data_IF_710869503755
#
_entry.id   IF_710869503755
#
_cell.length_a   1.000
_cell.length_b   1.000
_cell.length_c   1.000
_cell.angle_alpha   90.00
_cell.angle_beta   90.00
_cell.angle_gamma   90.00
#
_symmetry.space_group_name_H-M   'P 1'
#
loop_
_entity.id
_entity.type
_entity.pdbx_description
1 polymer ?
#
# COMPACT_ATOMS: atom_id res chain seq x y z
N UNK A 1 6.19 12.23 -15.49
CA UNK A 1 6.25 14.23 -15.64
C UNK A 1 6.23 14.49 -14.49
N UNK A 2 6.94 15.94 -14.11
CA UNK A 2 6.56 16.17 -13.61
C UNK A 2 5.10 16.87 -12.82
N UNK A 3 4.65 17.21 -11.44
CA UNK A 3 3.70 17.79 -10.84
C UNK A 3 3.33 19.49 -12.21
N UNK A 4 4.41 20.41 -11.87
CA UNK A 4 3.94 21.58 -12.83
C UNK A 4 2.92 21.10 -14.46
N UNK A 5 3.94 20.01 -14.90
CA UNK A 5 3.71 19.62 -16.32
C UNK A 5 2.28 19.09 -15.94
N UNK A 6 1.78 18.26 -15.26
CA UNK A 6 1.13 17.33 -15.30
C UNK A 6 0.00 18.16 -15.13
N UNK A 7 -0.34 19.37 -14.53
CA UNK A 7 -0.89 20.38 -14.34
C UNK A 7 -1.53 21.34 -15.02
N UNK A 8 0.09 21.98 -15.89
CA UNK A 8 -0.18 22.02 -17.54
C UNK A 8 -1.18 21.72 -18.50
N UNK A 9 -0.99 20.62 -18.66
CA UNK A 9 -1.82 19.50 -19.59
C UNK A 9 -2.89 19.51 -19.11
N UNK A 10 -3.11 18.56 -17.73
CA UNK A 10 -4.47 18.40 -17.10
C UNK A 10 -5.62 19.69 -17.10
N UNK A 11 -4.88 20.99 -17.21
CA UNK A 11 -6.06 22.18 -17.03
C UNK A 11 -6.41 22.67 -18.22
N UNK A 12 -5.02 22.52 -19.62
CA UNK A 12 -5.13 22.86 -20.46
C UNK A 12 -6.58 22.23 -21.18
N UNK A 13 -7.00 21.02 -21.04
CA UNK A 13 -8.03 20.36 -21.40
C UNK A 13 -9.04 21.03 -21.73
N UNK A 14 -9.96 20.71 -22.64
CA UNK A 14 -11.99 21.55 -22.45
C UNK A 14 -12.49 20.43 -21.16
N UNK A 15 -12.28 19.44 -20.81
CA UNK A 15 -12.71 18.93 -20.04
C UNK A 15 -10.98 18.85 -19.01
N UNK A 16 -11.35 19.60 -17.85
CA UNK A 16 -9.91 19.78 -16.80
C UNK A 16 -9.71 18.24 -16.21
N UNK A 17 -8.35 17.99 -15.64
CA UNK A 17 -8.08 16.95 -15.24
C UNK A 17 -7.06 17.18 -14.30
N UNK A 18 -6.90 16.77 -13.73
CA UNK A 18 -5.62 16.74 -12.54
C UNK A 18 -5.48 15.10 -11.98
N UNK A 19 -4.16 14.62 -12.54
CA UNK A 19 -4.08 13.31 -12.00
C UNK A 19 -4.25 12.80 -10.44
N UNK A 20 -5.06 11.59 -10.19
CA UNK A 20 -5.36 11.43 -8.85
C UNK A 20 -4.15 11.05 -8.02
N UNK A 21 -3.29 10.78 -8.79
CA UNK A 21 -2.00 10.26 -8.02
C UNK A 21 -1.29 12.07 -7.15
N UNK A 22 -1.69 12.75 -6.67
CA UNK A 22 -1.39 13.95 -6.24
C UNK A 22 -2.64 13.92 -5.03
N UNK A 23 -3.15 13.59 -5.09
CA UNK A 23 -4.08 13.24 -3.71
C UNK A 23 -3.30 12.26 -2.75
N UNK A 24 -2.42 11.52 -3.07
CA UNK A 24 -1.85 10.73 -2.18
C UNK A 24 0.16 10.92 -2.04
N UNK A 25 0.00 12.26 -1.66
CA UNK A 25 0.98 12.54 -0.69
C UNK A 25 1.16 12.59 0.96
N UNK A 26 1.94 13.09 1.34
CA UNK A 26 2.02 12.60 2.94
C UNK A 26 0.74 12.84 3.68
N UNK A 27 0.39 13.93 3.61
CA UNK A 27 -0.94 14.68 3.97
C UNK A 27 -2.40 13.67 3.56
N UNK A 28 -2.09 13.45 2.65
CA UNK A 28 -3.31 12.73 1.91
C UNK A 28 -3.39 11.41 2.21
N UNK A 29 -2.12 11.02 1.87
CA UNK A 29 -2.57 9.16 2.98
C UNK A 29 -2.81 9.24 3.99
N UNK A 30 -2.53 9.99 4.96
CA UNK A 30 -3.10 10.24 6.48
C UNK A 30 -4.67 10.77 6.45
N UNK A 31 -5.19 11.24 5.28
CA UNK A 31 -6.52 11.50 5.26
C UNK A 31 -6.89 9.85 4.79
N UNK A 32 -6.95 9.32 3.86
CA UNK A 32 -6.84 7.97 3.27
C UNK A 32 -7.41 6.86 4.46
N UNK A 33 -5.93 6.84 5.67
CA UNK A 33 -5.96 6.40 6.80
C UNK A 33 -7.41 6.52 7.27
N UNK A 34 -8.16 7.67 7.54
CA UNK A 34 -9.06 7.96 8.19
C UNK A 34 -10.26 7.66 7.74
N UNK A 35 -10.29 7.50 6.58
CA UNK A 35 -11.49 7.14 5.45
C UNK A 35 -11.46 5.86 5.24
N UNK A 36 -10.49 5.39 5.72
CA UNK A 36 -10.49 3.60 5.55
C UNK A 36 -11.14 3.09 7.01
N UNK A 37 -11.33 4.21 8.27
CA UNK A 37 -11.81 3.80 9.50
C UNK A 37 -13.24 4.03 9.80
N UNK A 38 -13.93 5.18 8.19
CA UNK A 38 -15.18 5.71 8.41
C UNK A 38 -16.46 3.98 8.09
N UNK A 39 -17.70 3.79 8.65
CA UNK A 39 -18.00 2.93 9.00
C UNK A 39 -18.63 2.73 7.54
N UNK A 40 -18.89 3.75 6.85
CA UNK A 40 -19.52 3.32 5.45
C UNK A 40 -18.44 3.25 3.80
N UNK A 41 -17.20 3.73 4.20
CA UNK A 41 -16.16 3.04 3.70
C UNK A 41 -15.82 1.31 3.87
N UNK A 42 -17.18 0.45 3.16
CA UNK A 42 -16.54 -0.63 3.35
C UNK A 42 -15.43 -1.78 2.69
N UNK A 43 -15.12 -0.96 1.89
CA UNK A 43 -14.20 -1.91 0.89
C UNK A 43 -12.89 -2.29 1.59
N UNK A 44 -11.93 -1.34 2.33
CA UNK A 44 -11.21 -1.97 3.16
C UNK A 44 -11.72 -3.39 4.26
N UNK A 45 -13.04 -3.02 4.89
CA UNK A 45 -13.36 -4.51 5.60
C UNK A 45 -13.95 -5.51 4.63
N UNK A 46 -14.40 -5.44 3.79
CA UNK A 46 -14.39 -6.95 2.98
C UNK A 46 -13.09 -6.74 2.64
N UNK A 47 -11.57 -6.16 1.69
CA UNK A 47 -10.84 -6.62 1.77
C UNK A 47 -10.02 -7.68 2.78
N UNK A 48 -10.06 -6.98 3.83
CA UNK A 48 -9.30 -7.66 5.34
C UNK A 48 -9.97 -9.01 5.35
N UNK A 49 -11.50 -9.22 5.27
CA UNK A 49 -12.51 -10.11 5.20
C UNK A 49 -11.66 -11.25 4.05
N UNK A 50 -11.30 -11.01 3.26
CA UNK A 50 -11.30 -12.16 2.17
C UNK A 50 -9.74 -12.01 2.35
N UNK A 51 -8.57 -11.57 2.47
CA UNK A 51 -7.13 -11.97 2.99
C UNK A 51 -7.40 -12.47 4.30
N UNK A 52 -7.92 -12.56 5.46
CA UNK A 52 -8.10 -13.13 6.54
C UNK A 52 -8.43 -14.90 5.96
N UNK A 53 -9.49 -14.79 4.97
CA UNK A 53 -9.67 -16.53 4.25
C UNK A 53 -8.58 -16.87 3.49
N UNK A 54 -7.64 -16.22 2.62
CA UNK A 54 -6.65 -16.41 2.22
C UNK A 54 -5.21 -16.68 2.93
N UNK A 55 -4.84 -16.25 3.64
CA UNK A 55 -3.93 -16.49 4.92
C UNK A 55 -4.06 -17.24 5.86
N UNK A 56 -5.13 -18.43 5.69
CA UNK A 56 -4.88 -19.75 6.25
C UNK A 56 -4.79 -20.61 5.10
N UNK A 57 -4.68 -20.69 3.34
CA UNK A 57 -4.71 -20.95 2.72
C UNK A 57 -3.42 -21.37 2.34
N UNK A 58 -2.77 -19.55 2.27
CA UNK A 58 -1.89 -19.28 1.24
C UNK A 58 -0.38 -20.58 1.77
N UNK A 59 -0.40 -20.59 2.94
CA UNK A 59 1.12 -21.98 3.28
C UNK A 59 1.07 -22.94 3.22
N UNK A 60 -0.42 -23.23 2.36
CA UNK A 60 -0.61 -24.71 1.82
C UNK A 60 -0.48 -24.76 0.43
N UNK A 61 -0.44 -23.96 -0.17
CA UNK A 61 -0.39 -23.04 -1.88
C UNK A 61 1.06 -23.17 -2.10
N UNK A 62 1.56 -23.24 -1.76
CA UNK A 62 3.44 -22.61 -1.76
C UNK A 62 3.70 -23.68 -1.27
N UNK A 63 5.04 -24.07 -1.44
CA UNK A 63 6.47 -25.14 -1.08
C UNK A 63 7.52 -24.03 -0.46
N UNK A 64 8.01 -24.08 -0.11
CA UNK A 64 9.32 -23.22 0.41
C UNK A 64 9.09 -21.52 1.33
N UNK A 65 9.67 -20.65 1.07
CA UNK A 65 10.01 -19.21 1.27
C UNK A 65 9.05 -18.25 0.62
N UNK A 66 8.41 -17.37 1.07
CA UNK A 66 7.61 -16.34 0.40
C UNK A 66 7.65 -15.11 0.56
N UNK A 67 7.74 -13.98 -0.17
CA UNK A 67 8.13 -13.37 -1.04
C UNK A 67 6.66 -12.54 -1.37
N UNK A 68 5.99 -11.13 -0.62
CA UNK A 68 5.30 -10.91 -1.05
C UNK A 68 6.11 -8.92 -1.91
N UNK A 69 4.96 -8.18 -2.43
CA UNK A 69 5.16 -7.09 -3.46
C UNK A 69 3.63 -6.55 -3.50
N UNK A 70 3.40 -5.67 -3.20
CA UNK A 70 2.29 -5.02 -2.53
C UNK A 70 2.17 -3.69 -3.21
N UNK A 71 1.54 -3.43 -3.77
CA UNK A 71 1.07 -2.60 -5.01
C UNK A 71 0.68 -1.45 -4.42
N UNK A 72 0.75 0.10 -4.11
CA UNK A 72 -0.34 0.72 -3.36
C UNK A 72 -0.72 0.39 -1.78
N UNK A 73 1.00 -0.31 -0.97
CA UNK A 73 0.41 -0.61 0.10
C UNK A 73 0.38 0.37 1.23
N UNK A 74 0.37 1.77 1.28
CA UNK A 74 -0.17 2.57 2.59
C UNK A 74 0.48 1.81 3.63
N UNK A 75 -0.46 2.00 4.39
CA UNK A 75 -0.07 1.73 5.86
C UNK A 75 0.52 0.65 6.14
N UNK A 76 1.10 -0.29 5.33
CA UNK A 76 1.37 -1.79 5.35
C UNK A 76 0.31 -2.40 6.31
N UNK A 77 -0.93 -2.48 7.05
CA UNK A 77 -1.51 -2.85 7.81
C UNK A 77 -2.52 -4.35 7.05
N UNK A 78 -2.81 -4.47 5.70
CA UNK A 78 -2.85 -5.82 4.90
C UNK A 78 -2.11 -6.90 5.05
N UNK A 79 -0.47 -6.45 5.15
CA UNK A 79 0.35 -7.89 5.10
C UNK A 79 0.26 -8.57 6.38
N UNK A 80 -0.05 -7.66 7.44
CA UNK A 80 0.16 -8.16 8.55
C UNK A 80 -0.77 -9.28 8.72
N UNK A 81 -1.93 -9.49 7.37
CA UNK A 81 -3.08 -10.55 7.81
C UNK A 81 -2.17 -11.85 7.19
N UNK A 82 -1.35 -11.62 6.49
CA UNK A 82 -0.59 -12.70 5.48
C UNK A 82 0.37 -12.66 6.27
N UNK A 83 0.64 -12.65 7.04
CA UNK A 83 2.37 -12.84 7.88
C UNK A 83 1.78 -13.95 8.02
N UNK A 84 3.28 -14.91 8.06
CA UNK A 84 3.19 -16.45 8.60
C UNK A 84 4.85 -17.17 8.28
N UNK A 85 5.15 -17.84 8.77
CA UNK A 85 6.34 -18.40 8.62
C UNK A 85 7.39 -18.63 7.85
N UNK A 86 6.52 -18.49 6.59
CA UNK A 86 7.30 -19.21 5.34
C UNK A 86 7.51 -17.59 4.75
N UNK A 87 7.15 -16.35 5.52
CA UNK A 87 7.28 -14.64 4.65
C UNK A 87 8.47 -14.46 5.14
N UNK A 88 9.75 -14.30 4.30
CA UNK A 88 10.91 -13.58 4.24
C UNK A 88 10.94 -11.89 4.00
N UNK A 89 10.51 -11.91 2.41
CA UNK A 89 10.74 -10.67 2.01
C UNK A 89 9.21 -10.04 1.63
N UNK A 90 8.76 -8.99 2.11
CA UNK A 90 8.16 -7.87 1.46
C UNK A 90 8.47 -6.42 0.93
N UNK A 91 8.12 -6.07 -0.55
CA UNK A 91 8.49 -5.14 -1.01
C UNK A 91 6.74 -4.22 -1.55
N UNK A 92 6.56 -3.27 -0.35
CA UNK A 92 6.05 -2.59 -0.42
C UNK A 92 5.56 -1.11 -1.25
N UNK A 93 5.01 -0.82 -2.08
CA UNK A 93 5.40 0.07 -3.39
C UNK A 93 4.51 0.44 -2.96
N UNK A 94 4.85 2.25 -3.16
CA UNK A 94 3.56 3.53 -2.71
C UNK A 94 4.37 5.09 -3.62
N UNK A 95 3.76 5.35 -4.06
CA UNK A 95 4.47 6.97 -4.27
C UNK A 95 4.51 7.60 -3.11
N UNK A 96 3.42 7.67 -2.22
CA UNK A 96 4.01 8.53 -0.88
C UNK A 96 5.13 7.78 0.04
N UNK A 97 6.35 8.56 -0.48
CA UNK A 97 7.68 7.96 0.12
C UNK A 97 7.79 8.08 1.73
N UNK A 98 7.26 9.20 1.89
CA UNK A 98 7.84 9.51 3.87
C UNK A 98 6.31 8.45 4.44
N UNK A 99 5.38 8.15 3.76
CA UNK A 99 4.52 7.56 4.22
C UNK A 99 5.08 6.28 4.58
N UNK A 100 5.27 5.66 3.46
CA UNK A 100 5.78 4.24 3.36
C UNK A 100 7.05 3.90 4.13
N UNK A 101 7.81 4.93 4.24
CA UNK A 101 9.32 4.35 4.62
C UNK A 101 8.85 4.66 6.40
N UNK A 102 7.90 5.40 6.70
CA UNK A 102 7.47 4.95 7.95
C UNK A 102 6.76 3.70 8.57
N UNK A 103 5.86 3.44 7.61
CA UNK A 103 5.25 2.57 7.82
C UNK A 103 6.09 1.24 7.83
N UNK A 104 6.76 0.94 7.44
CA UNK A 104 7.96 -0.01 6.72
C UNK A 104 8.88 -0.21 7.98
N UNK A 105 8.92 1.17 8.64
CA UNK A 105 9.73 1.37 10.01
C UNK A 105 9.02 0.36 11.17
N UNK A 106 7.14 1.13 11.51
CA UNK A 106 6.81 0.41 12.39
C UNK A 106 6.40 -0.99 11.77
N UNK A 107 6.68 -2.06 11.09
CA UNK A 107 6.14 -3.15 10.08
C UNK A 107 7.41 -4.03 11.12
N UNK A 108 8.41 -3.64 10.67
CA UNK A 108 9.86 -4.02 11.31
C UNK A 108 10.58 -4.16 12.73
N UNK A 109 9.76 -3.39 13.61
CA UNK A 109 9.26 -3.60 15.06
C UNK A 109 8.85 -4.80 15.35
N UNK A 110 7.64 -4.63 14.48
CA UNK A 110 6.48 -5.91 14.97
C UNK A 110 6.89 -7.21 14.40
N UNK A 111 7.66 -7.29 12.75
CA UNK A 111 8.09 -8.68 12.69
C UNK A 111 9.94 -8.04 11.68
N UNK A 112 10.86 -8.61 13.05
CA UNK A 112 12.01 -8.33 13.10
C UNK A 112 12.77 -9.24 12.37
N UNK A 113 12.38 -10.28 11.91
CA UNK A 113 12.74 -11.20 11.01
C UNK A 113 12.71 -11.26 9.75
N UNK A 114 11.92 -9.93 9.16
CA UNK A 114 11.43 -10.14 7.99
C UNK A 114 12.39 -8.98 7.27
N UNK A 115 12.58 -9.16 5.91
CA UNK A 115 12.98 -8.66 5.41
C UNK A 115 12.26 -7.29 4.42
N UNK A 116 12.24 -5.88 4.82
CA UNK A 116 11.24 -5.07 4.33
C UNK A 116 12.26 -4.31 3.14
N UNK A 117 11.79 -3.87 2.35
CA UNK A 117 12.22 -3.16 1.26
C UNK A 117 11.54 -2.38 0.07
N UNK A 118 11.01 -0.78 1.00
CA UNK A 118 10.19 -0.34 0.61
C UNK A 118 10.69 0.19 -0.67
N UNK A 119 9.74 0.97 -1.65
CA UNK A 119 10.02 1.11 -3.22
C UNK A 119 9.09 2.32 -3.02
N UNK A 120 9.56 3.46 -3.84
CA UNK A 120 9.01 4.76 -4.10
C UNK A 120 8.82 4.84 -5.17
N UNK A 121 7.44 4.89 -5.93
CA UNK A 121 7.10 4.42 -7.24
C UNK A 121 5.69 5.01 -7.40
N UNK A 122 5.78 5.70 -8.62
CA UNK A 122 4.52 5.81 -9.45
C UNK A 122 4.20 4.62 -10.40
N UNK A 123 3.15 3.78 -10.06
CA UNK A 123 3.54 2.13 -10.91
C UNK A 123 2.15 2.26 -12.18
N UNK A 124 1.88 3.72 -12.20
CA UNK A 124 0.75 3.83 -13.61
C UNK A 124 1.45 4.21 -14.60
#
# INVERSE_FOLDING_TARGET
>A
MSFKNDLIFGLSKKKKVIPSKYHYDYQGSKYFEKITQQKEYYPTRKEKEILKKISKKLPKMFNGNLSFCEIGSGATDKIKILMNKKVRFYFPIDISGKFILNASKKLKLKFPKLKIKPVVADYN
#
